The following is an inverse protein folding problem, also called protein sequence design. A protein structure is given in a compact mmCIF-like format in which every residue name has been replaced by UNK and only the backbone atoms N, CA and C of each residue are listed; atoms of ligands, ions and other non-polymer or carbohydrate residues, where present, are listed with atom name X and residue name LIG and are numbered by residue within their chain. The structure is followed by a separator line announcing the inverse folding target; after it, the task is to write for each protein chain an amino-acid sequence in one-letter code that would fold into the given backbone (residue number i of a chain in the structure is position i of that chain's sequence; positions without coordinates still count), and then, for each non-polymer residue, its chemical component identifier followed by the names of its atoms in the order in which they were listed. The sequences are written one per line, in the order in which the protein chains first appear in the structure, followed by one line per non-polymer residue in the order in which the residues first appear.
data_IF_515398100570
#
_entry.id   IF_515398100570
#
_cell.length_a   1.000
_cell.length_b   1.000
_cell.length_c   1.000
_cell.angle_alpha   90.00
_cell.angle_beta   90.00
_cell.angle_gamma   90.00
#
_symmetry.space_group_name_H-M   'P 1'
#
loop_
_entity.id
_entity.type
_entity.pdbx_description
1 polymer ?
#
# COMPACT_ATOMS: atom_id res chain seq x y z
N UNK A 1 -16.74 -16.63 -3.53
CA UNK A 1 -15.75 -15.78 -2.91
C UNK A 1 -15.81 -15.33 -1.87
N UNK A 2 -16.89 -15.56 -1.04
CA UNK A 2 -16.98 -15.28 0.17
C UNK A 2 -16.07 -15.81 1.37
N UNK A 3 -15.77 -17.27 1.51
CA UNK A 3 -14.99 -18.11 2.17
C UNK A 3 -13.35 -17.41 1.78
N UNK A 4 -12.71 -16.95 0.98
CA UNK A 4 -11.71 -16.92 0.13
C UNK A 4 -11.07 -15.89 1.09
N UNK A 5 -12.11 -14.93 1.60
CA UNK A 5 -11.35 -13.64 2.31
C UNK A 5 -11.57 -13.78 3.95
N UNK A 6 -12.16 -15.33 4.72
CA UNK A 6 -12.75 -15.07 5.72
C UNK A 6 -11.76 -15.21 6.98
N UNK A 7 -10.26 -15.78 6.32
CA UNK A 7 -9.37 -15.40 7.48
C UNK A 7 -8.79 -14.18 7.38
N UNK A 8 -9.32 -13.02 6.51
CA UNK A 8 -8.65 -11.63 6.62
C UNK A 8 -8.92 -11.06 7.53
N UNK A 9 -9.99 -11.19 8.20
CA UNK A 9 -10.98 -10.06 9.66
C UNK A 9 -9.61 -11.04 10.73
N UNK A 10 -8.62 -10.66 11.19
CA UNK A 10 -7.99 -10.93 12.40
C UNK A 10 -8.87 -10.23 14.27
N UNK A 11 -9.86 -10.66 14.15
CA UNK A 11 -10.44 -10.11 15.84
C UNK A 11 -9.48 -10.06 16.67
N UNK A 12 -9.09 -8.63 16.80
CA UNK A 12 -7.96 -8.53 18.34
C UNK A 12 -6.81 -7.83 17.71
N UNK A 13 -6.19 -7.38 16.91
CA UNK A 13 -5.52 -6.14 16.37
C UNK A 13 -5.62 -4.53 17.02
N UNK A 14 -5.10 -4.00 17.57
CA UNK A 14 -5.99 -2.69 18.04
C UNK A 14 -5.51 -1.92 17.52
N UNK A 15 -4.68 -1.73 16.58
CA UNK A 15 -4.35 -0.97 15.49
C UNK A 15 -5.48 -1.02 14.08
N UNK A 16 -5.70 -2.41 13.81
CA UNK A 16 -6.60 -2.31 12.74
C UNK A 16 -7.75 -2.29 13.08
N UNK A 17 -8.33 -2.21 14.47
CA UNK A 17 -9.76 -1.98 15.60
C UNK A 17 -9.98 -0.29 15.26
N UNK A 18 -8.45 0.44 15.45
CA UNK A 18 -8.58 1.96 15.57
C UNK A 18 -8.64 2.80 14.42
N UNK A 19 -8.17 1.95 13.26
CA UNK A 19 -8.29 2.25 11.95
C UNK A 19 -9.69 2.05 11.73
N UNK A 20 -10.47 1.02 11.50
CA UNK A 20 -11.64 0.70 11.80
C UNK A 20 -12.32 1.17 11.76
N UNK A 21 -12.42 2.12 13.15
CA UNK A 21 -13.51 2.99 13.71
C UNK A 21 -13.16 4.77 13.40
N UNK A 22 -12.07 4.96 12.74
CA UNK A 22 -11.86 5.77 12.39
C UNK A 22 -12.58 6.23 10.56
N UNK A 23 -12.71 5.18 9.91
CA UNK A 23 -13.06 4.85 8.43
C UNK A 23 -14.18 5.60 8.50
N UNK A 24 -15.46 5.02 9.19
CA UNK A 24 -16.65 5.76 9.17
C UNK A 24 -16.80 7.69 9.49
N UNK A 25 -15.90 8.39 10.24
CA UNK A 25 -15.82 9.42 10.58
C UNK A 25 -15.60 10.03 9.56
N UNK A 26 -14.61 9.54 8.44
CA UNK A 26 -13.71 9.91 7.21
C UNK A 26 -14.76 10.08 6.20
N UNK A 27 -15.55 8.55 6.50
CA UNK A 27 -16.70 9.15 5.09
C UNK A 27 -17.59 10.25 5.43
N UNK A 28 -18.32 10.12 6.73
CA UNK A 28 -19.43 11.25 7.29
C UNK A 28 -18.72 12.75 7.12
N UNK A 29 -17.07 13.01 7.30
CA UNK A 29 -17.01 14.26 7.13
C UNK A 29 -16.89 15.17 5.58
N UNK A 30 -16.83 13.75 4.39
CA UNK A 30 -16.93 13.98 3.10
C UNK A 30 -18.12 13.98 2.60
N UNK A 31 -18.97 13.39 3.27
CA UNK A 31 -20.54 13.04 2.37
C UNK A 31 -21.77 13.45 3.03
N UNK A 32 -21.61 13.39 4.55
CA UNK A 32 -22.90 13.32 4.98
C UNK A 32 -23.30 15.26 5.53
N UNK A 33 -24.00 15.68 5.45
CA UNK A 33 -24.59 16.80 5.91
C UNK A 33 -24.55 16.60 7.48
N UNK A 34 -24.13 17.43 8.29
CA UNK A 34 -23.88 17.50 9.68
C UNK A 34 -23.60 19.23 9.97
N UNK A 35 -24.31 19.76 11.13
CA UNK A 35 -24.26 21.29 11.36
C UNK A 35 -23.07 21.43 11.94
N UNK A 36 -23.23 22.75 12.64
CA UNK A 36 -21.87 23.10 13.17
C UNK A 36 -21.52 22.32 14.60
N UNK A 37 -22.60 21.80 15.56
CA UNK A 37 -22.38 21.72 16.47
C UNK A 37 -21.87 20.53 16.84
N UNK A 38 -22.57 19.74 16.00
CA UNK A 38 -21.88 18.03 15.69
C UNK A 38 -20.49 17.72 15.15
N UNK A 39 -20.38 18.86 14.58
CA UNK A 39 -19.01 19.02 13.39
C UNK A 39 -18.15 19.78 14.82
N UNK A 40 -18.14 20.53 15.44
CA UNK A 40 -17.22 21.18 16.62
C UNK A 40 -17.12 20.09 17.33
N UNK A 41 -18.34 19.26 18.06
CA UNK A 41 -17.90 18.21 18.96
C UNK A 41 -17.44 17.00 18.17
N UNK A 42 -17.58 16.82 17.40
CA UNK A 42 -16.38 15.65 16.85
C UNK A 42 -14.93 16.12 16.90
N UNK A 43 -14.69 17.33 16.45
CA UNK A 43 -13.31 18.13 16.37
C UNK A 43 -12.84 17.64 17.45
N UNK A 44 -13.55 18.90 18.59
CA UNK A 44 -12.75 18.56 19.86
C UNK A 44 -12.49 17.08 20.67
N UNK A 45 -13.36 15.55 20.46
CA UNK A 45 -13.32 14.74 20.79
C UNK A 45 -12.28 14.57 19.87
N UNK A 46 -11.77 14.50 18.76
CA UNK A 46 -10.67 13.68 17.77
C UNK A 46 -9.21 14.50 18.27
N UNK A 47 -9.19 16.02 18.66
CA UNK A 47 -7.90 16.26 19.17
C UNK A 47 -7.98 15.36 20.46
N UNK A 48 -8.69 15.65 21.48
CA UNK A 48 -8.15 14.95 22.59
C UNK A 48 -8.17 13.38 22.55
N UNK A 49 -8.51 12.84 21.06
CA UNK A 49 -7.96 11.16 21.16
C UNK A 49 -6.23 11.67 20.75
N UNK A 50 -5.54 12.72 19.65
CA UNK A 50 -4.89 12.51 19.26
C UNK A 50 -3.69 12.92 19.89
N UNK A 51 -4.52 13.74 21.05
CA UNK A 51 -3.78 13.95 22.39
C UNK A 51 -2.76 13.09 23.17
N UNK A 52 -3.74 12.15 23.07
CA UNK A 52 -3.49 11.27 24.32
C UNK A 52 -2.77 9.68 23.50
N UNK A 53 -2.62 9.62 22.28
CA UNK A 53 -2.09 9.18 21.61
C UNK A 53 -0.76 9.41 21.49
N UNK A 54 -0.15 10.78 21.14
CA UNK A 54 1.06 11.59 21.35
C UNK A 54 1.55 11.24 22.16
N UNK A 55 1.00 11.82 23.50
CA UNK A 55 1.71 11.44 25.04
C UNK A 55 1.98 10.19 25.29
N UNK A 56 1.71 9.05 24.92
CA UNK A 56 1.90 7.61 24.21
C UNK A 56 3.03 7.13 23.81
N UNK A 57 3.32 8.34 22.55
CA UNK A 57 3.85 7.53 20.85
C UNK A 57 5.55 7.59 21.76
N UNK A 58 5.96 6.09 21.03
CA UNK A 58 7.40 6.19 20.99
C UNK A 58 7.78 6.37 19.36
N UNK A 59 8.95 6.09 19.08
CA UNK A 59 9.87 6.39 17.84
C UNK A 59 8.90 5.94 17.05
N UNK A 60 9.39 6.44 15.62
CA UNK A 60 8.59 5.65 14.36
C UNK A 60 8.89 4.63 14.02
N UNK A 61 8.11 3.35 13.51
CA UNK A 61 8.19 1.80 13.58
C UNK A 61 8.74 1.77 12.51
N UNK A 62 9.45 0.69 12.20
CA UNK A 62 10.45 0.02 11.47
C UNK A 62 9.12 -0.19 10.30
N UNK A 63 9.93 -0.19 9.15
CA UNK A 63 8.41 -0.98 8.16
C UNK A 63 10.04 -2.50 7.84
N UNK A 64 8.37 -3.66 7.37
CA UNK A 64 9.63 -4.94 7.44
C UNK A 64 9.44 -5.16 5.77
N UNK A 65 10.08 -6.21 5.46
CA UNK A 65 9.40 -6.45 3.89
C UNK A 65 8.51 -7.66 4.67
N UNK A 66 7.91 -7.71 3.12
CA UNK A 66 6.58 -8.65 3.00
C UNK A 66 7.36 -10.13 3.78
N UNK A 67 6.62 -10.90 4.14
CA UNK A 67 6.68 -12.01 4.76
C UNK A 67 5.86 -12.87 3.57
N UNK A 68 6.19 -13.73 3.55
CA UNK A 68 5.66 -14.50 1.83
C UNK A 68 4.83 -15.71 2.78
N UNK A 69 5.41 -15.73 3.64
CA UNK A 69 4.70 -17.22 4.77
C UNK A 69 3.37 -16.77 5.40
N UNK A 70 2.57 -15.67 5.51
CA UNK A 70 1.52 -14.72 5.93
C UNK A 70 0.45 -14.56 4.36
N UNK A 71 -0.49 -14.22 4.98
CA UNK A 71 -1.63 -13.71 4.03
C UNK A 71 -0.97 -12.90 3.08
N UNK A 72 -1.30 -12.49 1.73
CA UNK A 72 -1.39 -11.59 1.09
C UNK A 72 -1.55 -10.25 1.40
N UNK A 73 -2.94 -10.19 2.22
CA UNK A 73 -3.37 -9.06 2.75
C UNK A 73 -2.03 -7.90 3.65
N UNK A 74 -1.26 -9.09 4.42
CA UNK A 74 -0.26 -8.72 5.48
C UNK A 74 1.20 -7.68 4.94
N UNK A 75 1.05 -8.03 3.45
CA UNK A 75 2.12 -7.78 2.87
C UNK A 75 2.67 -5.84 3.06
N UNK A 76 1.55 -5.31 3.04
CA UNK A 76 1.33 -4.04 2.93
C UNK A 76 0.21 -3.33 4.42
N UNK A 77 0.83 -3.73 5.53
CA UNK A 77 -0.69 -3.73 7.22
C UNK A 77 -0.64 -2.77 6.93
N UNK A 78 -0.27 -1.14 6.70
CA UNK A 78 -0.33 0.21 6.72
C UNK A 78 0.04 1.05 5.60
N UNK A 79 -0.23 0.20 3.90
CA UNK A 79 -0.36 0.78 3.23
C UNK A 79 -1.90 2.13 2.86
N UNK A 80 -1.63 2.66 1.87
CA UNK A 80 -2.76 3.66 1.92
C UNK A 80 -4.10 2.96 1.02
N UNK A 81 -3.73 1.49 0.77
CA UNK A 81 -4.62 0.86 -0.59
C UNK A 81 -5.16 -0.28 0.22
N UNK A 82 -4.65 -1.45 0.39
CA UNK A 82 -4.60 -2.74 1.51
C UNK A 82 -4.62 -2.93 2.83
N UNK A 83 -4.03 -2.22 3.32
CA UNK A 83 -3.28 -1.88 4.57
C UNK A 83 -4.58 -1.81 5.81
N UNK A 84 -4.96 -2.58 6.27
CA UNK A 84 -6.12 -2.82 7.54
C UNK A 84 -5.93 -1.55 8.40
N UNK A 85 -4.42 -1.96 8.84
CA UNK A 85 -4.16 -0.26 9.39
C UNK A 85 -4.10 0.66 9.32
N UNK A 86 -4.24 1.26 8.16
CA UNK A 86 -4.56 2.20 8.01
C UNK A 86 -5.57 3.10 7.57
N UNK A 87 -6.39 3.99 8.54
CA UNK A 87 -7.90 4.72 8.39
C UNK A 87 -7.93 5.22 6.99
N UNK A 88 -6.41 5.66 6.22
CA UNK A 88 -7.52 6.05 5.37
C UNK A 88 -7.62 5.12 3.67
N UNK A 89 -6.84 3.80 4.13
CA UNK A 89 -7.18 2.71 3.15
C UNK A 89 -8.56 1.73 2.90
N UNK A 90 -9.00 2.30 2.08
CA UNK A 90 -10.55 1.35 1.59
C UNK A 90 -10.58 0.05 1.85
N UNK A 91 -12.12 -0.34 2.37
CA UNK A 91 -12.23 -1.81 2.09
C UNK A 91 -11.60 -2.54 1.37
N UNK A 92 -10.31 -2.80 1.20
CA UNK A 92 -9.90 -3.81 0.00
C UNK A 92 -8.93 -5.02 0.68
N UNK A 93 -10.09 -6.48 0.37
CA UNK A 93 -8.93 -7.17 0.71
C UNK A 93 -8.15 -8.12 -0.30
N UNK A 94 -7.26 -9.01 -0.28
CA UNK A 94 -6.59 -9.57 -1.11
C UNK A 94 -6.52 -10.70 -0.55
N UNK A 95 -6.40 -11.89 -1.64
CA UNK A 95 -5.86 -13.05 -1.39
C UNK A 95 -5.33 -14.06 -2.33
N UNK A 96 -4.21 -14.98 -2.37
CA UNK A 96 -3.41 -15.46 -3.45
C UNK A 96 -4.39 -16.48 -3.65
N UNK A 97 -4.35 -17.00 -5.45
CA UNK A 97 -5.20 -18.00 -6.24
C UNK A 97 -4.41 -18.31 -7.25
N UNK A 98 -4.09 -19.17 -7.01
CA UNK A 98 -3.66 -20.29 -8.44
C UNK A 98 -4.67 -19.86 -9.76
N UNK A 99 -3.57 -19.38 -10.88
CA UNK A 99 -4.15 -18.75 -12.40
C UNK A 99 -4.13 -20.07 -13.03
N UNK A 100 -4.78 -19.51 -14.46
CA UNK A 100 -4.96 -20.38 -14.99
C UNK A 100 -3.92 -21.57 -15.71
N UNK A 101 -2.76 -21.23 -15.60
CA UNK A 101 -1.34 -21.73 -15.79
C UNK A 101 -0.75 -22.21 -14.97
N UNK A 102 -1.01 -22.13 -13.65
CA UNK A 102 -0.94 -23.07 -12.53
C UNK A 102 0.20 -22.14 -11.51
N UNK A 103 0.38 -20.76 -11.92
CA UNK A 103 1.16 -19.49 -11.10
C UNK A 103 0.21 -18.69 -10.25
N UNK A 104 1.12 -18.49 -9.22
CA UNK A 104 0.29 -17.93 -8.10
C UNK A 104 0.14 -15.92 -8.44
N UNK A 105 -1.06 -15.88 -8.62
CA UNK A 105 -1.74 -14.46 -8.72
C UNK A 105 -2.65 -13.90 -7.64
N UNK A 106 -3.02 -12.65 -7.64
CA UNK A 106 -3.89 -12.31 -7.20
C UNK A 106 -4.98 -11.81 -7.67
N UNK A 107 -6.07 -12.13 -6.34
CA UNK A 107 -7.52 -11.62 -6.59
C UNK A 107 -7.84 -11.21 -5.00
N UNK A 108 -9.12 -9.91 -5.43
CA UNK A 108 -8.93 -9.24 -4.71
C UNK A 108 -10.77 -8.77 -4.26
N UNK A 109 -11.35 -8.08 -3.37
CA UNK A 109 -12.32 -7.44 -3.35
C UNK A 109 -12.19 -6.14 -2.88
N UNK A 110 -12.66 -5.07 -3.50
CA UNK A 110 -12.54 -3.69 -2.90
C UNK A 110 -14.03 -3.25 -3.42
N UNK A 111 -14.21 -2.70 -1.95
CA UNK A 111 -15.49 -1.33 -2.01
C UNK A 111 -15.23 -0.16 -1.55
N UNK A 112 -15.55 0.84 -2.84
CA UNK A 112 -15.22 2.68 -2.19
C UNK A 112 -16.47 2.93 -1.93
N UNK A 113 -16.02 3.43 -0.31
CA UNK A 113 -17.53 4.85 -0.79
C UNK A 113 -17.07 5.96 -0.55
N UNK A 114 -17.57 7.14 -0.29
CA UNK A 114 -18.05 8.46 -0.98
C UNK A 114 -16.52 9.31 -0.25
N UNK A 115 -16.09 8.64 0.81
CA UNK A 115 -13.97 8.96 1.01
C UNK A 115 -13.45 8.77 -0.29
N UNK A 116 -13.85 8.13 -1.05
CA UNK A 116 -12.85 8.06 -2.30
C UNK A 116 -13.39 8.27 -4.32
N UNK A 117 -14.66 9.23 -3.76
CA UNK A 117 -14.92 9.80 -5.19
C UNK A 117 -14.38 10.88 -5.69
N UNK A 118 -14.39 10.70 -6.90
CA UNK A 118 -13.95 11.48 -7.70
C UNK A 118 -14.85 12.44 -8.48
N UNK A 119 -15.06 12.19 -10.14
CA UNK A 119 -16.23 12.28 -10.81
C UNK A 119 -17.32 11.72 -10.02
N UNK A 120 -18.29 12.05 -9.94
CA UNK A 120 -19.63 12.32 -9.47
C UNK A 120 -20.03 10.77 -9.48
N UNK A 121 -20.28 9.71 -8.27
CA UNK A 121 -20.68 8.56 -8.52
C UNK A 121 -19.73 7.59 -8.58
N UNK A 122 -18.33 7.82 -9.17
CA UNK A 122 -17.28 7.32 -9.63
C UNK A 122 -15.89 7.42 -8.09
N UNK A 123 -15.04 6.48 -8.32
CA UNK A 123 -13.62 6.30 -7.89
C UNK A 123 -12.84 7.33 -8.62
N UNK A 124 -12.59 8.03 -7.59
CA UNK A 124 -11.07 8.53 -8.04
C UNK A 124 -9.90 8.06 -8.96
N UNK A 125 -10.10 8.66 -9.93
CA UNK A 125 -8.70 7.56 -11.00
C UNK A 125 -7.49 7.73 -10.49
N UNK A 126 -6.98 9.03 -9.83
CA UNK A 126 -5.85 8.17 -8.62
C UNK A 126 -5.79 7.18 -7.71
N UNK A 127 -6.95 7.15 -7.30
CA UNK A 127 -7.79 5.70 -5.83
C UNK A 127 -7.40 4.54 -7.36
N UNK A 128 -7.89 4.90 -8.11
CA UNK A 128 -7.88 3.52 -9.08
C UNK A 128 -6.44 3.23 -9.32
N UNK A 129 -5.50 4.56 -9.77
CA UNK A 129 -3.82 3.73 -9.90
C UNK A 129 -3.25 3.41 -8.56
N UNK A 130 -3.44 3.87 -7.44
CA UNK A 130 -2.78 3.53 -6.43
C UNK A 130 -3.37 1.55 -5.86
N UNK A 131 -4.55 1.19 -5.97
CA UNK A 131 -4.50 -0.13 -6.06
C UNK A 131 -4.43 -0.79 -7.08
N UNK A 132 -4.21 -0.30 -8.15
CA UNK A 132 -3.42 -1.18 -9.66
C UNK A 132 -1.94 -1.26 -9.03
N UNK A 133 -1.38 -0.17 -9.00
CA UNK A 133 0.05 -0.36 -8.37
C UNK A 133 0.79 -1.38 -7.13
N UNK A 134 -0.79 -1.14 -6.15
CA UNK A 134 -0.38 -1.86 -5.27
C UNK A 134 -0.75 -3.33 -5.20
N UNK A 135 -1.74 -4.01 -6.10
CA UNK A 135 -2.30 -5.56 -6.16
C UNK A 135 -0.53 -5.74 -7.48
N UNK A 136 -0.43 -5.04 -8.35
CA UNK A 136 0.74 -5.70 -9.25
C UNK A 136 2.03 -5.60 -8.22
N UNK A 137 2.49 -5.15 -7.36
CA UNK A 137 3.59 -5.24 -6.82
C UNK A 137 3.62 -6.29 -5.42
N UNK A 138 2.15 -6.79 -5.32
CA UNK A 138 1.86 -8.24 -4.52
C UNK A 138 1.70 -9.44 -5.46
N UNK A 139 1.00 -8.99 -6.69
CA UNK A 139 1.57 -9.79 -7.92
C UNK A 139 2.69 -10.29 -7.97
N UNK A 140 3.71 -9.75 -7.85
CA UNK A 140 5.33 -9.79 -8.43
C UNK A 140 5.96 -10.46 -6.97
N UNK A 141 5.27 -9.89 -5.40
CA UNK A 141 5.99 -10.61 -4.74
C UNK A 141 5.24 -11.87 -4.86
N UNK A 142 4.30 -12.64 -4.54
CA UNK A 142 3.81 -14.12 -4.73
C UNK A 142 4.70 -14.89 -6.15
N UNK A 143 5.00 -14.09 -7.09
CA UNK A 143 6.26 -14.44 -7.86
C UNK A 143 7.36 -14.55 -7.71
N UNK A 144 7.73 -14.41 -5.99
CA UNK A 144 9.04 -14.31 -5.90
C UNK A 144 10.16 -13.29 -6.40
N UNK A 145 9.32 -12.57 -7.17
CA UNK A 145 10.07 -10.82 -7.80
C UNK A 145 10.22 -9.50 -6.98
N UNK A 146 11.26 -9.38 -6.34
CA UNK A 146 11.71 -8.08 -5.37
C UNK A 146 11.91 -6.95 -6.61
N UNK A 147 10.87 -6.14 -6.80
CA UNK A 147 10.88 -4.81 -7.37
C UNK A 147 10.70 -3.59 -7.03
N UNK A 148 10.80 -2.79 -7.80
CA UNK A 148 9.92 -1.10 -7.74
C UNK A 148 9.49 -1.19 -8.69
N UNK A 149 8.31 0.05 -8.83
CA UNK A 149 7.61 -0.26 -9.78
C UNK A 149 8.47 1.42 -10.90
N UNK A 150 8.76 0.88 -11.83
CA UNK A 150 9.51 1.34 -13.06
C UNK A 150 8.69 2.37 -13.98
N UNK A 151 7.42 2.12 -14.14
CA UNK A 151 6.00 2.66 -15.35
C UNK A 151 5.21 2.08 -14.63
N UNK A 152 4.00 2.87 -14.44
CA UNK A 152 2.39 2.05 -14.96
C UNK A 152 1.65 2.99 -16.13
N UNK A 153 1.19 1.71 -16.89
CA UNK A 153 -0.04 2.36 -17.77
C UNK A 153 -1.38 1.84 -17.29
N UNK A 154 -2.45 3.01 -16.78
CA UNK A 154 -3.15 2.69 -16.45
C UNK A 154 -4.21 3.20 -17.62
N UNK A 155 -5.09 2.21 -17.77
CA UNK A 155 -6.34 2.50 -19.17
C UNK A 155 -7.70 2.53 -18.22
N UNK A 156 -8.52 3.53 -18.26
CA UNK A 156 -9.98 3.74 -17.88
C UNK A 156 -10.91 3.48 -19.09
N UNK A 157 -11.15 2.08 -18.90
CA UNK A 157 -11.92 1.44 -19.82
C UNK A 157 -13.84 2.14 -19.89
N UNK A 158 -14.12 1.77 -18.52
CA UNK A 158 -15.34 2.06 -18.23
C UNK A 158 -15.57 3.04 -16.87
N UNK A 159 -16.38 3.80 -16.09
CA UNK A 159 -15.87 4.56 -15.25
C UNK A 159 -16.63 3.34 -13.84
N UNK A 160 -16.05 3.73 -13.05
CA UNK A 160 -15.53 2.32 -11.57
C UNK A 160 -16.68 3.10 -10.69
N UNK A 161 -17.34 2.51 -10.33
CA UNK A 161 -18.55 3.06 -9.97
C UNK A 161 -18.55 2.77 -7.67
N UNK A 162 -19.07 3.92 -7.29
CA UNK A 162 -18.66 3.67 -5.39
C UNK A 162 -19.41 2.56 -5.29
N UNK A 163 -19.68 2.56 -3.68
CA UNK A 163 -20.30 1.93 -2.89
C UNK A 163 -20.80 0.39 -3.67
N UNK A 164 -19.88 -0.38 -4.44
CA UNK A 164 -20.31 -1.63 -4.90
C UNK A 164 -19.39 -2.34 -4.91
N UNK A 165 -19.49 -3.71 -4.94
CA UNK A 165 -18.28 -4.47 -4.83
C UNK A 165 -17.52 -4.79 -6.14
N UNK A 166 -15.93 -4.59 -5.89
CA UNK A 166 -16.19 -4.46 -7.57
C UNK A 166 -14.48 -5.81 -6.89
N UNK A 167 -14.73 -6.55 -8.28
CA UNK A 167 -13.20 -7.78 -8.57
C UNK A 167 -11.72 -7.09 -8.94
N UNK A 168 -10.90 -7.40 -7.97
CA UNK A 168 -9.56 -6.85 -8.76
C UNK A 168 -8.78 -8.40 -8.69
N UNK A 169 -8.18 -8.22 -9.75
CA UNK A 169 -7.43 -9.16 -10.47
C UNK A 169 -5.08 -8.44 -10.93
N UNK A 170 -4.30 -9.17 -10.21
CA UNK A 170 -3.33 -9.02 -10.46
C UNK A 170 -2.45 -10.10 -10.61
N UNK A 171 -1.53 -10.41 -12.02
CA UNK A 171 -0.64 -11.40 -12.12
C UNK A 171 0.88 -10.78 -12.67
N UNK A 172 1.54 -11.40 -12.30
CA UNK A 172 3.27 -11.77 -13.48
C UNK A 172 2.71 -12.15 -14.71
N UNK A 173 3.50 -11.20 -15.56
CA UNK A 173 3.42 -11.40 -16.85
C UNK A 173 4.67 -12.23 -17.05
N UNK A 174 6.04 -11.30 -16.93
CA UNK A 174 7.40 -12.04 -17.62
C UNK A 174 8.52 -11.31 -17.35
N UNK A 175 9.49 -11.64 -17.24
CA UNK A 175 10.29 -10.79 -16.93
C UNK A 175 11.32 -10.42 -18.43
N UNK A 176 12.06 -9.61 -18.64
CA UNK A 176 13.29 -9.56 -19.97
C UNK A 176 14.27 -8.34 -18.60
N UNK A 177 15.79 -9.39 -18.55
CA UNK A 177 16.77 -8.99 -17.82
C UNK A 177 16.21 -8.64 -16.21
N UNK A 178 16.12 -7.50 -16.31
CA UNK A 178 15.95 -6.65 -14.44
C UNK A 178 13.86 -6.11 -14.95
N UNK A 179 13.96 -6.46 -16.20
CA UNK A 179 12.36 -5.59 -15.97
C UNK A 179 11.24 -6.66 -16.47
N UNK A 180 10.33 -6.70 -14.96
CA UNK A 180 9.43 -7.37 -14.78
C UNK A 180 7.85 -6.92 -15.40
N UNK A 181 7.38 -7.65 -16.02
CA UNK A 181 6.09 -7.31 -16.53
C UNK A 181 4.67 -8.03 -15.91
N UNK A 182 4.17 -6.96 -15.19
CA UNK A 182 2.87 -7.63 -14.40
C UNK A 182 1.40 -6.52 -15.30
N UNK A 183 0.34 -7.37 -14.83
CA UNK A 183 -1.05 -7.11 -15.77
C UNK A 183 -1.94 -6.91 -14.53
N UNK A 184 -2.85 -5.63 -14.12
CA UNK A 184 -4.00 -5.75 -13.41
C UNK A 184 -5.32 -5.86 -13.88
N UNK A 185 -6.55 -5.49 -13.54
CA UNK A 185 -7.52 -5.00 -13.88
C UNK A 185 -8.51 -5.17 -12.62
N UNK A 186 -9.13 -4.08 -13.00
CA UNK A 186 -10.64 -3.64 -12.09
C UNK A 186 -12.18 -4.17 -12.66
N UNK A 187 -12.95 -5.08 -12.36
CA UNK A 187 -14.21 -5.60 -12.73
C UNK A 187 -15.27 -4.96 -11.97
N UNK A 188 -16.75 -4.62 -12.36
CA UNK A 188 -17.97 -4.24 -11.84
C UNK A 188 -18.74 -5.59 -12.65
N UNK A 189 -18.78 -6.74 -11.94
CA UNK A 189 -19.30 -7.80 -12.28
C UNK A 189 -18.27 -8.42 -13.88
N UNK A 190 -18.74 -8.53 -14.45
CA UNK A 190 -17.77 -9.00 -16.03
C UNK A 190 -17.69 -7.94 -16.71
N UNK A 191 -17.94 -6.45 -16.04
CA UNK A 191 -17.07 -5.34 -16.94
C UNK A 191 -16.23 -5.22 -16.24
N UNK A 192 -14.79 -5.06 -17.03
CA UNK A 192 -13.57 -3.93 -17.09
C UNK A 192 -13.73 -2.64 -17.11
N UNK A 193 -13.49 -2.06 -15.64
CA UNK A 193 -13.87 -0.76 -15.46
C UNK A 193 -12.41 -0.16 -15.65
N UNK A 194 -11.30 -0.54 -15.44
CA UNK A 194 -9.97 0.01 -15.44
C UNK A 194 -9.25 -1.19 -15.25
N UNK A 195 -7.94 -1.28 -16.24
CA UNK A 195 -6.75 -1.96 -16.22
C UNK A 195 -5.05 -1.19 -15.85
N UNK A 196 -4.04 -2.04 -15.52
CA UNK A 196 -3.16 -1.89 -15.44
C UNK A 196 -1.64 -2.42 -16.68
N UNK A 197 -1.02 -1.91 -17.18
CA UNK A 197 0.39 -2.73 -17.28
C UNK A 197 1.71 -1.91 -16.65
N UNK A 198 1.99 -2.73 -15.73
CA UNK A 198 3.33 -2.18 -14.97
C UNK A 198 4.57 -2.66 -15.49
N UNK A 199 5.58 -1.80 -15.28
CA UNK A 199 7.38 -2.27 -15.45
C UNK A 199 7.43 -2.22 -14.27
N UNK A 200 8.29 -3.37 -13.79
CA UNK A 200 8.76 -3.06 -12.42
C UNK A 200 9.97 -3.42 -12.86
N UNK A 201 11.09 -2.70 -11.90
CA UNK A 201 12.67 -2.73 -11.99
C UNK A 201 12.99 -3.59 -10.88
N UNK A 202 13.62 -4.66 -11.45
CA UNK A 202 14.02 -5.58 -10.18
C UNK A 202 15.21 -5.01 -9.15
N UNK A 203 15.35 -4.91 -8.08
CA UNK A 203 15.96 -3.83 -7.14
C UNK A 203 17.52 -4.53 -6.48
N UNK A 204 18.53 -4.81 -6.98
CA UNK A 204 19.69 -5.41 -5.84
C UNK A 204 19.97 -4.69 -4.76
N UNK A 205 20.14 -5.27 -3.57
CA UNK A 205 20.77 -4.95 -2.23
C UNK A 205 21.48 -3.83 -2.21
N UNK A 206 22.35 -3.50 -3.22
CA UNK A 206 23.17 -2.09 -3.21
C UNK A 206 22.35 -0.93 -3.49
N UNK A 207 21.58 -1.11 -4.63
CA UNK A 207 20.70 -0.09 -4.79
C UNK A 207 19.72 0.23 -3.97
N UNK A 208 19.00 -0.78 -3.39
CA UNK A 208 18.32 -0.64 -2.00
C UNK A 208 18.74 0.04 -1.24
N UNK A 209 20.24 -0.13 -1.06
CA UNK A 209 21.01 0.51 0.52
C UNK A 209 21.04 2.14 -0.24
N UNK A 210 21.55 2.19 -1.57
CA UNK A 210 21.52 3.67 -1.85
C UNK A 210 20.11 4.50 -2.13
N UNK A 211 19.39 4.05 -2.24
CA UNK A 211 17.85 4.48 -2.18
C UNK A 211 17.57 4.64 -0.39
N UNK A 212 17.96 4.14 0.30
CA UNK A 212 17.80 4.05 1.89
C UNK A 212 18.45 5.59 2.72
N UNK A 213 20.01 5.26 1.77
CA UNK A 213 20.83 6.52 2.10
C UNK A 213 20.32 7.78 1.83
N UNK A 214 19.81 7.92 0.50
CA UNK A 214 19.34 9.03 -0.04
C UNK A 214 18.28 10.07 0.42
N UNK A 215 17.26 8.84 1.38
CA UNK A 215 15.88 9.52 1.60
C UNK A 215 16.22 9.86 3.31
N UNK A 216 17.11 10.56 3.65
CA UNK A 216 17.63 10.31 5.59
C UNK A 216 16.79 11.12 6.16
N UNK A 217 15.92 11.67 5.66
CA UNK A 217 14.82 12.81 6.20
C UNK A 217 13.91 11.78 7.12
N UNK A 218 14.04 10.82 6.34
CA UNK A 218 12.09 10.04 6.59
C UNK A 218 12.88 8.33 6.79
N UNK A 219 13.77 8.22 6.47
CA UNK A 219 14.41 6.93 6.79
C UNK A 219 14.36 6.04 8.45
N UNK A 220 14.33 5.09 8.41
CA UNK A 220 14.36 4.53 9.92
C UNK A 220 15.83 3.71 10.10
N UNK A 221 16.94 4.18 11.13
CA UNK A 221 18.13 3.60 11.30
C UNK A 221 18.04 2.16 11.14
N UNK A 222 17.12 1.54 11.81
CA UNK A 222 16.75 0.59 11.82
C UNK A 222 16.86 -0.24 10.88
N UNK A 223 16.31 0.39 9.68
CA UNK A 223 15.50 -0.43 8.62
C UNK A 223 17.52 -0.08 7.82
N UNK A 224 17.84 1.02 7.30
CA UNK A 224 19.14 1.27 6.98
C UNK A 224 19.85 -0.03 7.13
N UNK A 225 19.95 -0.14 8.88
CA UNK A 225 21.36 -1.04 9.52
C UNK A 225 20.73 -2.44 8.65
N UNK A 226 19.74 -2.78 8.26
CA UNK A 226 19.19 -4.11 8.10
C UNK A 226 19.43 -4.55 6.43
N UNK A 227 19.35 -3.05 6.18
CA UNK A 227 19.10 -2.85 4.60
C UNK A 227 20.94 -2.79 3.99
N UNK A 228 21.19 -2.16 4.62
CA UNK A 228 23.27 -2.45 4.73
C UNK A 228 23.46 -4.24 4.69
N UNK A 229 23.22 -4.55 6.26
CA UNK A 229 23.69 -6.12 6.44
C UNK A 229 23.30 -6.99 5.39
N UNK A 230 22.47 -6.63 4.70
CA UNK A 230 21.82 -7.56 3.38
C UNK A 230 23.04 -7.02 2.18
N UNK A 231 22.75 -5.98 2.01
CA UNK A 231 24.07 -5.67 1.04
C UNK A 231 25.30 -5.99 1.38
N UNK A 232 26.08 -6.40 2.31
CA UNK A 232 27.42 -6.76 2.91
C UNK A 232 27.01 -8.37 2.68
N UNK A 233 26.32 -9.01 3.21
CA UNK A 233 25.96 -10.57 2.75
C UNK A 233 26.23 -10.94 1.56
N UNK A 234 25.35 -10.26 0.60
CA UNK A 234 25.36 -10.43 -1.15
C UNK A 234 27.00 -9.85 -1.66
N UNK A 235 27.89 -9.64 -0.92
CA UNK A 235 29.12 -9.40 -1.94
C UNK A 235 29.42 -7.66 -2.10
N UNK A 236 27.79 -7.05 -2.12
CA UNK A 236 27.96 -5.68 -2.76
C UNK A 236 28.31 -4.75 -2.49
N UNK A 237 28.79 -4.75 -1.15
CA UNK A 237 29.51 -3.68 0.08
C UNK A 237 31.45 -3.61 -0.21
N UNK A 238 32.13 -3.27 -1.21
CA UNK A 238 33.33 -3.13 -1.46
C UNK A 238 33.33 -1.66 -1.88
N UNK A 239 32.41 -1.15 -2.17
CA UNK A 239 32.43 0.73 -2.45
C UNK A 239 31.30 1.63 -1.84
N UNK A 240 30.93 0.82 -0.46
CA UNK A 240 29.71 1.89 0.51
C UNK A 240 30.89 2.89 0.99
N UNK A 241 30.76 4.60 0.58
CA UNK A 241 31.06 5.46 1.13
C UNK A 241 30.88 5.61 2.32
N UNK A 242 31.68 5.32 3.48
CA UNK A 242 32.15 6.11 4.16
C UNK A 242 30.59 7.72 4.56
N UNK A 243 29.96 7.90 5.21
CA UNK A 243 29.20 9.04 5.01
C UNK A 243 29.95 10.47 4.83
N UNK A 244 29.28 10.91 3.86
CA UNK A 244 30.21 12.06 4.43
C UNK A 244 30.07 13.12 4.98
N UNK A 245 30.84 13.35 5.83
CA UNK A 245 31.03 14.78 7.04
C UNK A 245 30.05 15.90 6.04
N UNK A 246 29.07 16.53 6.59
CA UNK A 246 28.44 17.62 6.40
C UNK A 246 29.42 18.44 6.91
N UNK A 247 29.68 19.51 6.60
CA UNK A 247 30.73 20.60 7.33
C UNK A 247 29.40 21.38 8.17
N UNK A 248 29.50 21.43 9.22
CA UNK A 248 29.01 22.54 10.06
C UNK A 248 28.61 24.41 9.31
N UNK A 249 27.33 24.29 9.26
CA UNK A 249 27.60 25.63 8.50
C UNK A 249 28.24 26.78 8.86
N UNK A 250 28.53 27.83 8.38
CA UNK A 250 29.41 29.05 8.99
C UNK A 250 28.78 29.77 9.77
N UNK A 251 29.78 29.75 11.00
CA UNK A 251 29.15 30.34 12.08
C UNK A 251 29.19 32.09 11.62
N UNK A 252 27.81 32.51 12.04
CA UNK A 252 27.54 34.05 11.98
C UNK A 252 28.43 35.20 11.97
#
# INVERSE_FOLDING_TARGET
MSDLFASVEVPGDPRRRLAAAIRPIITMNVAAELDDEALTEAAEAMEAIALRLSERSGPKRSRNQPDLARAAQDFFPTSPIIGLANPIAPPVRVAVVEGADGRREILGEANFGFAYEGPPTCVHGGVIAELLDEVLGAANIVADHAAMTGTLTVRYCKPTPLNTDLRVEARFVEQDGRKIHAWAGIYHGDVLTAEANGIFIEVRPKQMLAIAESNVDSADPGMIDAIRAEALREGAASDVQRPVEIPDPPSA
#
